data_IF_828017495922
#
_entry.id   IF_828017495922
#
_cell.length_a   1.000
_cell.length_b   1.000
_cell.length_c   1.000
_cell.angle_alpha   90.00
_cell.angle_beta   90.00
_cell.angle_gamma   90.00
#
_symmetry.space_group_name_H-M   'P 1'
#
loop_
_entity.id
_entity.type
_entity.pdbx_description
1 polymer ?
#
# COMPACT_ATOMS: atom_id res chain seq x y z
N UNK A 1 -13.60 14.22 -20.95
CA UNK A 1 -11.99 13.82 -21.34
C UNK A 1 -11.94 13.32 -20.07
N UNK A 2 -12.58 12.49 -19.55
CA UNK A 2 -12.06 11.92 -17.69
C UNK A 2 -10.89 11.51 -17.07
N UNK A 3 -10.05 12.98 -16.54
CA UNK A 3 -9.14 12.16 -15.34
C UNK A 3 -9.53 11.10 -14.68
N UNK A 4 -8.98 10.12 -15.05
CA UNK A 4 -8.76 8.97 -13.62
C UNK A 4 -7.95 8.41 -13.02
N UNK A 5 -7.78 8.98 -11.79
CA UNK A 5 -6.81 8.77 -10.89
C UNK A 5 -6.52 9.46 -10.24
N UNK A 6 -6.89 10.46 -8.68
CA UNK A 6 -5.86 11.13 -8.35
C UNK A 6 -5.01 9.69 -7.54
N UNK A 7 -3.82 9.84 -7.11
CA UNK A 7 -2.80 8.59 -6.64
C UNK A 7 -2.68 9.22 -5.04
N UNK A 8 -2.95 8.13 -4.39
CA UNK A 8 -2.91 8.75 -2.90
C UNK A 8 -1.50 8.34 -2.42
N UNK A 9 -0.94 8.68 -1.68
CA UNK A 9 0.55 9.01 -0.82
C UNK A 9 0.47 8.80 0.30
N UNK A 10 1.16 7.61 0.58
CA UNK A 10 1.42 7.58 2.14
C UNK A 10 2.67 8.04 2.50
N UNK A 11 2.80 9.38 3.78
CA UNK A 11 4.41 9.33 3.94
C UNK A 11 4.74 9.18 5.29
N UNK A 12 5.82 8.35 5.19
CA UNK A 12 6.33 8.07 6.49
C UNK A 12 8.18 8.46 6.74
N UNK A 13 8.26 8.66 7.76
CA UNK A 13 9.94 8.97 8.56
C UNK A 13 10.89 8.84 7.42
N UNK A 14 10.46 6.95 6.97
CA UNK A 14 11.33 6.35 5.90
C UNK A 14 11.33 6.20 4.56
N UNK A 15 10.02 7.46 4.62
CA UNK A 15 10.06 7.06 3.07
C UNK A 15 8.43 6.86 2.24
N UNK A 16 8.03 7.18 1.43
CA UNK A 16 6.73 7.11 1.11
C UNK A 16 5.92 5.62 0.13
N UNK A 17 4.90 5.50 0.28
CA UNK A 17 4.29 4.67 -0.73
C UNK A 17 3.09 5.25 -1.26
N UNK A 18 3.26 5.33 -3.04
CA UNK A 18 2.30 5.64 -3.72
C UNK A 18 1.27 4.76 -4.24
N UNK A 19 0.11 5.00 -4.05
CA UNK A 19 -0.75 3.92 -4.34
C UNK A 19 -1.72 4.58 -5.94
N UNK A 20 -1.14 3.80 -7.24
CA UNK A 20 -1.95 4.27 -8.12
C UNK A 20 -2.99 3.33 -9.06
N UNK A 21 -3.42 3.39 -9.51
CA UNK A 21 -4.64 2.53 -10.64
C UNK A 21 -4.00 1.00 -10.68
N UNK A 22 -2.94 1.24 -11.15
CA UNK A 22 -1.96 0.22 -11.82
C UNK A 22 -0.82 0.16 -11.32
N UNK A 23 -0.13 0.92 -9.71
CA UNK A 23 1.04 0.77 -9.30
C UNK A 23 0.94 0.73 -8.37
N UNK A 24 1.73 -0.07 -7.17
CA UNK A 24 2.18 0.76 -5.94
C UNK A 24 3.65 1.10 -6.13
N UNK A 25 4.32 2.14 -6.04
CA UNK A 25 5.53 2.62 -5.57
C UNK A 25 5.97 2.80 -3.75
N UNK A 26 6.97 2.62 -3.82
CA UNK A 26 7.43 2.33 -2.12
C UNK A 26 8.92 2.78 -2.26
N UNK A 27 9.19 3.41 -1.87
CA UNK A 27 10.76 4.44 -1.76
C UNK A 27 11.38 4.22 -0.14
N UNK A 28 10.60 3.37 0.48
CA UNK A 28 10.76 2.67 1.79
C UNK A 28 11.71 1.72 2.27
N UNK A 29 13.09 1.64 2.07
CA UNK A 29 14.19 0.37 2.50
C UNK A 29 13.00 -0.68 2.60
N UNK A 30 13.26 -1.82 2.32
CA UNK A 30 12.95 -3.27 2.35
C UNK A 30 14.01 -4.38 2.38
N UNK A 31 13.54 -5.34 2.75
CA UNK A 31 14.29 -6.63 3.15
C UNK A 31 14.25 -7.80 2.33
N UNK A 32 12.65 -7.70 1.57
CA UNK A 32 12.16 -8.64 0.53
C UNK A 32 11.14 -8.16 0.26
N UNK A 33 11.13 -9.26 -0.93
CA UNK A 33 9.35 -9.00 -2.10
C UNK A 33 8.98 -10.32 -2.01
N UNK A 34 7.80 -10.49 -1.91
CA UNK A 34 7.19 -12.24 -2.63
C UNK A 34 5.95 -11.98 -2.96
N UNK A 35 5.37 -13.04 -3.67
CA UNK A 35 4.27 -13.08 -4.00
C UNK A 35 3.67 -14.32 -3.20
N UNK A 36 2.53 -14.11 -3.13
CA UNK A 36 1.60 -15.66 -2.70
C UNK A 36 0.16 -15.89 -3.03
N UNK A 37 0.03 -16.88 -3.90
CA UNK A 37 -1.58 -17.04 -4.02
C UNK A 37 -2.21 -17.54 -3.13
N UNK A 38 -3.25 -17.46 -2.95
CA UNK A 38 -4.29 -18.04 -1.61
C UNK A 38 -5.88 -18.02 -2.61
N UNK A 39 -6.10 -19.38 -3.17
CA UNK A 39 -7.73 -19.53 -3.80
C UNK A 39 -7.40 -18.54 -4.78
N UNK A 40 -8.08 -17.83 -4.82
CA UNK A 40 -8.75 -16.55 -5.98
C UNK A 40 -8.12 -15.68 -6.22
N UNK A 41 -6.93 -15.37 -5.04
CA UNK A 41 -6.67 -13.63 -4.91
C UNK A 41 -4.89 -14.47 -4.93
N UNK A 42 -4.24 -13.16 -5.28
CA UNK A 42 -2.73 -13.04 -5.30
C UNK A 42 -2.35 -11.79 -4.05
N UNK A 43 -1.45 -12.03 -3.34
CA UNK A 43 -1.10 -11.14 -2.57
C UNK A 43 0.75 -11.29 -2.27
N UNK A 44 0.98 -9.55 -2.91
CA UNK A 44 2.08 -9.13 -3.02
C UNK A 44 2.79 -8.79 -2.10
N UNK A 45 3.71 -8.99 -0.95
CA UNK A 45 3.96 -8.65 0.11
C UNK A 45 5.52 -7.90 -0.56
N UNK A 46 5.68 -7.09 0.73
CA UNK A 46 7.04 -5.75 0.55
C UNK A 46 7.63 -5.80 1.94
N UNK A 47 8.39 -6.39 2.26
CA UNK A 47 8.75 -6.47 3.98
C UNK A 47 10.24 -5.75 4.28
N UNK A 48 9.95 -4.23 5.11
CA UNK A 48 10.71 -3.18 5.72
C UNK A 48 12.17 -3.55 6.12
N UNK A 49 12.72 -2.91 6.17
CA UNK A 49 14.16 -3.06 6.89
C UNK A 49 14.45 -2.87 7.64
N UNK A 50 13.47 -1.50 8.47
CA UNK A 50 12.95 -1.39 9.80
C UNK A 50 11.73 -1.26 9.74
N UNK A 51 11.24 -1.47 11.31
CA UNK A 51 10.15 -0.86 11.39
C UNK A 51 9.55 0.59 11.16
N UNK A 52 8.84 0.80 10.25
CA UNK A 52 8.05 2.28 10.36
C UNK A 52 7.88 2.84 11.47
N UNK A 53 8.54 3.86 11.65
CA UNK A 53 7.90 5.41 12.95
C UNK A 53 6.97 6.06 12.05
N UNK A 54 5.83 5.50 13.14
CA UNK A 54 4.47 6.93 12.98
C UNK A 54 5.44 8.23 12.93
N UNK A 55 4.80 9.04 11.94
CA UNK A 55 5.19 10.65 11.83
C UNK A 55 5.05 10.87 13.49
N UNK A 56 5.40 12.03 13.88
CA UNK A 56 5.67 12.74 15.16
C UNK A 56 4.61 14.34 14.64
N UNK A 57 3.32 14.10 13.82
CA UNK A 57 2.79 15.16 13.11
C UNK A 57 1.65 15.26 13.96
N UNK A 58 0.63 16.33 13.68
CA UNK A 58 -0.28 16.67 14.75
C UNK A 58 -1.61 15.73 13.98
N UNK A 59 -1.87 14.56 14.93
CA UNK A 59 -3.34 13.97 14.66
C UNK A 59 -3.92 13.83 13.42
N UNK A 60 -3.79 13.11 12.49
CA UNK A 60 -4.69 11.97 11.84
C UNK A 60 -5.43 11.72 12.24
N UNK A 61 -6.67 12.34 12.91
CA UNK A 61 -7.79 12.44 13.52
C UNK A 61 -8.96 11.22 13.68
N UNK A 62 -8.20 10.25 12.28
CA UNK A 62 -9.47 9.08 11.30
C UNK A 62 -9.08 8.25 12.08
N UNK A 63 -9.78 7.53 13.33
CA UNK A 63 -10.75 6.57 13.87
C UNK A 63 -11.50 5.95 13.09
N UNK A 64 -11.40 4.97 12.66
CA UNK A 64 -12.01 4.22 11.60
C UNK A 64 -11.60 4.62 10.20
N UNK A 65 -13.02 4.67 9.29
CA UNK A 65 -13.10 4.75 8.22
C UNK A 65 -13.33 6.60 7.66
N UNK A 66 -12.32 6.43 6.35
CA UNK A 66 -12.18 8.14 5.70
C UNK A 66 -11.94 7.68 4.69
N UNK A 67 -12.81 8.95 3.83
CA UNK A 67 -12.32 8.96 2.25
C UNK A 67 -11.56 10.12 2.23
N UNK A 68 -10.09 9.77 1.58
CA UNK A 68 -9.26 10.07 0.74
C UNK A 68 -9.24 10.80 -0.60
N UNK A 69 -8.67 12.12 -0.93
CA UNK A 69 -8.78 12.56 -2.37
C UNK A 69 -9.82 11.61 -3.40
N UNK A 70 -11.05 11.56 -2.74
CA UNK A 70 -12.60 11.59 -3.28
C UNK A 70 -12.84 10.10 -3.91
N UNK A 71 -11.73 9.14 -3.55
CA UNK A 71 -12.19 7.46 -4.47
C UNK A 71 -11.22 6.83 -4.06
N UNK A 72 -10.01 7.26 -3.04
CA UNK A 72 -9.93 5.98 -1.85
C UNK A 72 -10.39 6.07 -0.28
N UNK A 73 -10.97 4.88 -0.17
CA UNK A 73 -10.96 4.48 1.51
C UNK A 73 -9.93 3.81 2.34
N UNK A 74 -9.68 4.63 3.74
CA UNK A 74 -9.13 4.04 4.33
C UNK A 74 -9.61 3.98 5.54
N UNK A 75 -9.41 2.90 6.30
CA UNK A 75 -9.50 2.19 7.35
C UNK A 75 -7.93 2.33 8.38
N UNK A 76 -8.19 3.05 9.42
CA UNK A 76 -6.94 2.75 10.72
C UNK A 76 -7.78 1.64 11.48
N UNK A 77 -7.11 0.89 11.60
CA UNK A 77 -6.97 -0.62 12.90
C UNK A 77 -5.89 -0.43 13.94
N UNK A 78 -6.67 -0.34 15.06
CA UNK A 78 -5.31 -0.46 16.35
C UNK A 78 -5.81 -1.73 17.20
N UNK A 79 -5.18 -3.16 16.96
CA UNK A 79 -5.25 -4.07 18.23
C UNK A 79 -4.99 -4.39 19.07
N UNK A 80 -4.44 -3.05 19.57
CA UNK A 80 -3.50 -3.17 20.86
C UNK A 80 -2.05 -3.53 21.46
N UNK A 81 -1.44 -4.30 20.16
CA UNK A 81 -0.27 -4.80 19.94
C UNK A 81 0.33 -4.12 18.68
N UNK A 82 -1.12 -4.43 17.54
CA UNK A 82 -0.51 -3.61 16.54
C UNK A 82 -1.45 -2.72 15.60
N UNK A 83 -1.02 -1.93 14.95
CA UNK A 83 -1.59 -0.84 14.25
C UNK A 83 -1.33 -1.10 12.28
N UNK A 84 -2.32 -1.09 11.94
CA UNK A 84 -2.47 -1.06 10.17
C UNK A 84 -3.22 0.06 10.09
N UNK A 85 -3.10 0.11 8.53
CA UNK A 85 -3.54 1.11 7.68
C UNK A 85 -4.62 0.08 6.27
N UNK A 86 -5.63 0.05 5.82
CA UNK A 86 -6.27 -0.34 5.40
C UNK A 86 -6.79 0.61 4.08
N UNK A 87 -6.31 0.43 2.97
CA UNK A 87 -6.01 1.49 1.86
C UNK A 87 -6.54 0.50 0.96
N UNK A 88 -7.93 0.85 0.61
CA UNK A 88 -9.28 0.36 -0.16
C UNK A 88 -9.49 1.46 -1.59
N UNK A 89 -8.95 1.07 -3.21
CA UNK A 89 -8.76 2.12 -4.09
C UNK A 89 -9.70 1.89 -4.70
N UNK A 90 -9.76 2.88 -5.97
CA UNK A 90 -11.45 3.38 -6.77
C UNK A 90 -11.27 2.17 -7.39
N UNK A 91 -12.78 2.05 -7.55
CA UNK A 91 -12.60 0.75 -8.70
C UNK A 91 -12.32 0.72 -10.21
N UNK A 92 -11.57 1.45 -10.55
CA UNK A 92 -10.28 1.39 -11.32
C UNK A 92 -9.48 0.84 -11.35
N UNK A 93 -9.07 0.59 -9.90
CA UNK A 93 -7.55 0.12 -9.81
C UNK A 93 -7.46 -1.51 -9.84
N UNK A 94 -6.48 -2.16 -10.05
CA UNK A 94 -6.49 -3.19 -10.62
C UNK A 94 -5.94 -4.50 -9.14
N UNK A 95 -5.93 -3.83 -8.25
CA UNK A 95 -5.72 -4.10 -6.67
C UNK A 95 -7.10 -4.26 -6.07
N UNK A 96 -7.42 -5.39 -5.01
CA UNK A 96 -8.60 -5.10 -4.24
C UNK A 96 -8.63 -4.31 -3.15
N UNK A 97 -7.29 -4.09 -2.56
CA UNK A 97 -7.13 -3.04 -0.98
C UNK A 97 -5.61 -3.36 -0.91
N UNK A 98 -4.61 -3.03 -0.39
CA UNK A 98 -3.74 -2.94 0.36
C UNK A 98 -3.44 -2.78 2.05
N UNK A 99 -2.88 -3.29 2.77
CA UNK A 99 -2.54 -3.28 4.50
C UNK A 99 -1.08 -2.77 4.27
N UNK A 100 -1.06 -1.27 5.26
CA UNK A 100 0.60 -1.22 5.66
C UNK A 100 0.56 -1.43 7.38
N UNK A 101 1.65 -2.08 7.23
CA UNK A 101 1.80 -2.79 8.82
C UNK A 101 2.72 -1.52 8.93
N UNK A 102 3.49 -1.68 10.41
CA UNK A 102 4.89 -1.21 10.88
C UNK A 102 6.05 -2.02 10.23
N UNK A 103 5.75 -3.24 9.68
CA UNK A 103 6.63 -4.19 9.62
C UNK A 103 6.40 -4.63 7.64
N UNK A 104 5.09 -4.39 7.18
CA UNK A 104 5.58 -4.89 5.90
C UNK A 104 3.72 -3.78 5.13
N UNK A 105 4.38 -4.18 3.75
CA UNK A 105 2.66 -3.70 2.80
C UNK A 105 2.69 -5.12 2.26
N UNK A 106 1.22 -5.29 2.46
CA UNK A 106 0.44 -6.35 1.96
C UNK A 106 -0.03 -5.56 0.54
N UNK A 107 -0.08 -5.79 -0.89
CA UNK A 107 -1.28 -5.73 -2.06
C UNK A 107 -2.04 -7.13 -2.31
N UNK A 108 -3.48 -7.28 -2.46
CA UNK A 108 -3.81 -8.33 -2.72
C UNK A 108 -4.56 -7.69 -4.00
N UNK A 109 -4.82 -8.31 -4.67
CA UNK A 109 -4.70 -8.41 -5.79
C UNK A 109 -5.91 -9.88 -6.47
N UNK A 110 -7.10 -9.57 -7.40
CA UNK A 110 -7.43 -10.95 -8.21
C UNK A 110 -6.63 -11.58 -8.79
N UNK A 111 -6.01 -13.37 -8.62
CA UNK A 111 -5.40 -13.98 -9.40
C UNK A 111 -5.19 -13.66 -10.67
N UNK A 112 -6.14 -13.27 -11.46
CA UNK A 112 -5.93 -13.39 -12.89
C UNK A 112 -5.09 -12.11 -13.26
N UNK A 113 -4.31 -11.03 -12.62
CA UNK A 113 -3.70 -10.39 -12.54
C UNK A 113 -1.98 -10.22 -12.28
N UNK A 114 -1.18 -10.03 -13.41
CA UNK A 114 0.30 -10.25 -12.93
C UNK A 114 0.80 -8.75 -12.71
N UNK A 115 2.46 -9.33 -12.32
CA UNK A 115 2.66 -8.51 -11.26
C UNK A 115 3.82 -8.38 -11.73
N UNK A 116 4.44 -7.06 -12.15
CA UNK A 116 6.12 -7.05 -12.41
C UNK A 116 6.55 -5.98 -11.30
N UNK A 117 8.03 -6.00 -11.66
CA UNK A 117 9.04 -5.18 -10.32
C UNK A 117 9.80 -4.20 -11.18
N UNK A 118 10.19 -3.47 -10.74
CA UNK A 118 11.13 -2.56 -10.87
C UNK A 118 11.84 -1.73 -9.43
N UNK A 119 13.52 -2.45 -9.55
CA UNK A 119 13.74 -2.43 -7.82
C UNK A 119 14.84 -1.42 -8.61
N UNK A 120 15.09 -0.63 -7.46
CA UNK A 120 16.72 0.15 -7.09
C UNK A 120 17.18 -0.36 -5.88
N UNK A 121 17.74 -1.08 -6.55
CA UNK A 121 18.53 -2.37 -5.24
C UNK A 121 17.07 -2.74 -4.35
N UNK A 122 17.49 -1.78 -3.19
CA UNK A 122 16.69 -2.04 -1.57
C UNK A 122 16.22 -0.75 -1.30
N UNK A 123 16.04 0.20 -1.97
CA UNK A 123 15.69 1.61 -1.70
C UNK A 123 14.49 1.91 -2.39
N UNK A 124 14.04 1.34 -3.03
CA UNK A 124 12.73 1.67 -3.84
C UNK A 124 12.55 0.17 -4.44
N UNK A 125 11.31 -0.12 -4.78
CA UNK A 125 10.37 -0.87 -5.81
C UNK A 125 9.60 -0.22 -6.61
N UNK A 126 9.00 -0.64 -7.24
CA UNK A 126 7.56 -0.35 -8.04
C UNK A 126 7.38 -1.90 -8.36
N UNK A 127 5.81 -1.96 -8.13
CA UNK A 127 4.81 -2.87 -8.22
C UNK A 127 3.81 -2.71 -9.39
N UNK A 128 4.46 -3.29 -10.50
CA UNK A 128 3.51 -2.68 -11.88
C UNK A 128 2.05 -3.60 -11.82
N UNK A 129 1.00 -3.65 -12.17
CA UNK A 129 -0.45 -4.49 -11.99
C UNK A 129 -0.76 -4.49 -13.35
N UNK A 130 -1.40 -5.57 -14.00
CA UNK A 130 -1.65 -5.85 -15.40
C UNK A 130 -2.45 -6.86 -15.09
#
# INVERSE_FOLDING_TARGET
MEARGEALELITREGSIVFEPRTVKVTIPFTKRFEREMRNQRNVYVMWRQELKPFKAPRIDVVGRGIIDSSYEVIATDLGFEKYLTIIPPSASLYNYSVVTSHELLVQLPIKRKVYYEEEGSAEVTVYIV
#
